data_IF_103943674161
#
_entry.id   IF_103943674161
#
_cell.length_a   1.000
_cell.length_b   1.000
_cell.length_c   1.000
_cell.angle_alpha   90.00
_cell.angle_beta   90.00
_cell.angle_gamma   90.00
#
_symmetry.space_group_name_H-M   'P 1'
#
loop_
_entity.id
_entity.type
_entity.pdbx_description
1 polymer ?
#
# COMPACT_ATOMS: atom_id res chain seq x y z
N UNK A 1 -2.08 -9.79 -17.05
CA UNK A 1 -0.94 -9.05 -17.83
C UNK A 1 -1.12 -8.29 -18.92
N UNK A 2 -2.48 -8.20 -19.35
CA UNK A 2 -2.51 -7.56 -20.94
C UNK A 2 -2.77 -5.83 -20.13
N UNK A 3 -3.66 -5.38 -19.24
CA UNK A 3 -4.11 -4.19 -18.70
C UNK A 3 -3.37 -2.54 -18.92
N UNK A 4 -1.80 -3.00 -18.54
CA UNK A 4 -1.17 -2.30 -18.11
C UNK A 4 -0.61 -1.77 -19.60
N UNK A 5 -0.62 -2.67 -20.51
CA UNK A 5 -0.23 -2.26 -21.75
C UNK A 5 -1.49 -1.90 -22.89
N UNK A 6 -2.49 -1.77 -22.45
CA UNK A 6 -3.75 -1.45 -23.64
C UNK A 6 -3.96 -0.32 -23.21
N UNK A 7 -4.34 0.54 -24.26
CA UNK A 7 -5.30 1.71 -23.86
C UNK A 7 -6.34 1.36 -23.56
N UNK A 8 -7.45 2.17 -23.09
CA UNK A 8 -8.83 2.12 -22.76
C UNK A 8 -9.46 1.98 -23.75
N UNK A 9 -10.52 0.89 -24.19
CA UNK A 9 -10.99 0.59 -25.11
C UNK A 9 -11.89 2.21 -25.43
N UNK A 10 -12.84 2.91 -26.60
CA UNK A 10 -13.92 3.32 -26.80
C UNK A 10 -14.72 3.42 -26.24
N UNK A 11 -15.31 1.95 -26.10
CA UNK A 11 -16.89 1.48 -25.21
C UNK A 11 -16.49 1.32 -23.80
N UNK A 12 -15.76 1.49 -23.28
CA UNK A 12 -14.94 1.24 -21.91
C UNK A 12 -16.29 1.56 -21.09
N UNK A 13 -16.31 3.03 -21.12
CA UNK A 13 -17.27 3.43 -19.92
C UNK A 13 -19.09 3.30 -20.14
N UNK A 14 -19.07 2.42 -21.07
CA UNK A 14 -20.69 1.79 -21.76
C UNK A 14 -20.80 0.51 -20.96
N UNK A 15 -19.41 -0.41 -21.07
CA UNK A 15 -19.58 -1.53 -20.40
C UNK A 15 -19.31 -1.43 -18.62
N UNK A 16 -19.45 -0.30 -18.06
CA UNK A 16 -19.69 0.05 -16.67
C UNK A 16 -21.39 -0.29 -16.57
N UNK A 17 -22.03 -0.73 -15.47
CA UNK A 17 -23.33 -0.49 -14.55
C UNK A 17 -23.27 0.56 -14.09
N UNK A 18 -24.57 0.57 -14.37
CA UNK A 18 -25.33 1.98 -14.40
C UNK A 18 -25.87 2.14 -13.01
N UNK A 19 -26.73 0.53 -12.59
CA UNK A 19 -27.40 0.96 -11.61
C UNK A 19 -26.96 1.47 -10.05
N UNK A 20 -25.38 1.38 -9.72
CA UNK A 20 -24.40 1.67 -8.81
C UNK A 20 -23.40 1.91 -9.09
N UNK A 21 -22.70 3.41 -8.81
CA UNK A 21 -21.96 3.51 -9.15
C UNK A 21 -20.81 2.91 -8.36
N UNK A 22 -21.18 2.94 -7.02
CA UNK A 22 -19.68 1.53 -5.85
C UNK A 22 -19.59 0.92 -5.76
N UNK A 23 -19.02 -0.01 -5.99
CA UNK A 23 -18.95 -1.38 -5.15
C UNK A 23 -18.08 -1.24 -3.50
N UNK A 24 -18.17 -1.95 -2.57
CA UNK A 24 -17.61 -2.57 -1.87
C UNK A 24 -18.01 -3.78 -1.43
N UNK A 25 -16.52 -4.81 -0.75
CA UNK A 25 -16.54 -5.92 -0.55
C UNK A 25 -15.61 -5.99 0.42
N UNK A 26 -16.24 -6.47 1.82
CA UNK A 26 -15.26 -6.06 2.85
C UNK A 26 -16.51 -7.10 3.99
N UNK A 27 -15.35 -7.73 4.82
CA UNK A 27 -15.76 -9.15 5.43
C UNK A 27 -15.65 -8.72 6.99
N UNK A 28 -14.40 -7.54 7.43
CA UNK A 28 -14.14 -7.22 8.86
C UNK A 28 -14.65 -5.89 9.21
N UNK A 29 -16.23 -5.77 9.78
CA UNK A 29 -16.86 -4.74 9.64
C UNK A 29 -16.94 -4.18 11.52
N UNK A 30 -15.42 -4.45 11.89
CA UNK A 30 -14.88 -4.16 13.31
C UNK A 30 -13.83 -2.98 12.87
N UNK A 31 -13.60 -2.59 12.50
CA UNK A 31 -12.48 -2.00 11.14
C UNK A 31 -12.49 -0.92 12.49
N UNK A 32 -10.90 -0.94 12.81
CA UNK A 32 -10.11 0.35 13.74
C UNK A 32 -10.75 1.80 13.30
N UNK A 33 -10.37 2.12 11.97
CA UNK A 33 -10.92 3.34 11.83
C UNK A 33 -12.10 3.59 11.34
N UNK A 34 -13.01 2.92 12.29
CA UNK A 34 -15.32 2.83 11.68
C UNK A 34 -15.06 3.34 10.63
N UNK A 35 -14.45 2.69 9.03
CA UNK A 35 -14.72 3.04 7.64
C UNK A 35 -16.19 2.29 7.33
N UNK A 36 -16.82 1.37 8.15
CA UNK A 36 -18.15 0.68 7.85
C UNK A 36 -19.24 1.89 8.26
N UNK A 37 -19.16 2.74 9.64
CA UNK A 37 -19.74 3.68 9.76
C UNK A 37 -19.94 5.11 9.09
N UNK A 38 -18.43 5.29 8.12
CA UNK A 38 -18.82 6.47 7.07
C UNK A 38 -19.21 5.99 5.95
N UNK A 39 -19.25 4.57 5.13
CA UNK A 39 -19.77 4.02 4.29
C UNK A 39 -21.38 3.76 4.42
N UNK A 40 -21.92 3.67 5.58
CA UNK A 40 -23.49 3.38 5.80
C UNK A 40 -23.82 4.90 5.92
N UNK A 41 -22.97 5.74 6.32
CA UNK A 41 -23.78 7.15 5.97
C UNK A 41 -23.92 7.36 4.68
N UNK A 42 -22.16 7.38 3.99
CA UNK A 42 -22.52 7.46 2.49
C UNK A 42 -23.15 7.02 1.65
N UNK A 43 -23.88 5.76 2.35
CA UNK A 43 -24.86 5.03 1.31
C UNK A 43 -26.44 5.77 1.61
N UNK A 44 -26.24 6.54 2.45
CA UNK A 44 -27.36 7.46 2.32
C UNK A 44 -27.89 8.32 0.88
N UNK A 45 -26.51 8.87 0.39
CA UNK A 45 -26.11 10.02 -0.54
C UNK A 45 -26.21 9.88 -1.76
N UNK A 46 -25.28 8.17 -1.55
CA UNK A 46 -24.91 7.51 -3.22
C UNK A 46 -25.42 6.15 -3.07
N UNK A 47 -26.18 5.55 -4.62
CA UNK A 47 -26.17 3.97 -4.20
C UNK A 47 -24.82 3.57 -4.10
N UNK A 48 -24.56 2.43 -3.10
CA UNK A 48 -23.22 1.68 -3.18
C UNK A 48 -23.56 -0.19 -2.81
N UNK A 49 -23.84 -0.63 -3.83
CA UNK A 49 -23.47 -1.74 -3.44
C UNK A 49 -22.41 -2.80 -2.94
N UNK A 50 -22.63 -3.63 -1.97
CA UNK A 50 -21.93 -4.42 -0.67
C UNK A 50 -22.18 -5.41 -0.80
N UNK A 51 -20.87 -6.27 -0.80
CA UNK A 51 -21.09 -7.54 -1.01
C UNK A 51 -20.07 -7.86 0.11
N UNK A 52 -20.62 -9.30 0.74
CA UNK A 52 -19.54 -9.57 1.91
C UNK A 52 -20.69 -9.67 3.33
N UNK A 53 -19.96 -9.14 4.04
CA UNK A 53 -20.36 -9.61 5.46
C UNK A 53 -21.20 -7.91 5.98
N UNK A 54 -20.05 -7.33 5.84
CA UNK A 54 -20.37 -5.61 6.24
C UNK A 54 -21.59 -4.83 4.99
N UNK A 55 -22.28 -4.15 5.75
CA UNK A 55 -23.37 -3.41 5.37
C UNK A 55 -24.36 -4.16 3.97
N UNK A 56 -24.50 -5.56 4.10
CA UNK A 56 -24.35 -6.47 3.10
C UNK A 56 -26.06 -6.03 2.40
N UNK A 57 -26.00 -5.59 0.97
CA UNK A 57 -27.37 -5.28 0.37
C UNK A 57 -26.99 -5.86 -0.55
N UNK A 58 -26.22 -6.91 -1.47
CA UNK A 58 -26.19 -7.57 -2.57
C UNK A 58 -25.40 -9.00 -2.00
N UNK A 59 -26.27 -10.49 -2.44
CA UNK A 59 -25.73 -11.15 -2.58
C UNK A 59 -24.00 -11.83 -2.78
N UNK A 60 -23.62 -12.72 -1.71
CA UNK A 60 -22.27 -12.55 -1.82
C UNK A 60 -20.79 -13.06 -2.75
N UNK A 61 -20.03 -12.60 -3.30
CA UNK A 61 -19.53 -12.76 -4.81
C UNK A 61 -19.13 -14.36 -4.07
N UNK A 62 -18.88 -14.97 -5.43
CA UNK A 62 -18.45 -16.43 -4.97
C UNK A 62 -16.86 -16.16 -4.66
N UNK A 63 -16.00 -16.85 -5.61
CA UNK A 63 -14.88 -17.19 -5.76
C UNK A 63 -14.00 -15.74 -5.80
N UNK A 64 -12.60 -15.89 -6.00
CA UNK A 64 -11.81 -14.75 -6.19
C UNK A 64 -12.06 -13.97 -7.47
N UNK A 65 -11.30 -14.75 -8.46
CA UNK A 65 -11.99 -14.95 -10.24
C UNK A 65 -13.46 -13.86 -10.12
N UNK A 66 -14.63 -14.27 -9.43
CA UNK A 66 -15.93 -13.51 -10.07
C UNK A 66 -16.26 -12.18 -8.98
N UNK A 67 -15.05 -11.57 -7.67
CA UNK A 67 -14.80 -10.71 -7.20
C UNK A 67 -14.02 -9.69 -7.97
N UNK A 68 -13.12 -10.83 -8.84
CA UNK A 68 -12.23 -9.25 -9.72
C UNK A 68 -13.34 -9.07 -11.18
N UNK A 69 -14.18 -10.15 -11.45
CA UNK A 69 -15.49 -10.02 -12.61
C UNK A 69 -16.03 -8.87 -12.11
N UNK A 70 -16.54 -9.14 -10.97
CA UNK A 70 -17.69 -8.20 -10.50
C UNK A 70 -16.78 -6.48 -10.20
N UNK A 71 -15.72 -6.42 -10.21
CA UNK A 71 -14.90 -5.45 -9.57
C UNK A 71 -14.54 -4.72 -11.11
N UNK A 72 -14.45 -5.07 -12.08
CA UNK A 72 -14.84 -4.75 -13.44
C UNK A 72 -15.79 -3.74 -14.26
N UNK A 73 -16.79 -4.59 -13.48
CA UNK A 73 -18.05 -3.91 -13.89
C UNK A 73 -18.77 -2.43 -13.48
N UNK A 74 -17.95 -2.29 -11.56
CA UNK A 74 -17.97 -1.30 -11.55
C UNK A 74 -17.51 0.42 -11.94
N UNK A 75 -17.59 1.61 -11.93
CA UNK A 75 -16.83 2.55 -12.23
C UNK A 75 -15.81 2.98 -11.41
N UNK A 76 -16.04 2.65 -9.50
CA UNK A 76 -15.69 2.95 -8.25
C UNK A 76 -15.79 1.92 -7.43
N UNK A 77 -14.47 1.96 -6.70
CA UNK A 77 -14.42 0.54 -5.51
C UNK A 77 -13.92 1.32 -4.65
N UNK A 78 -14.80 0.38 -3.43
CA UNK A 78 -13.77 1.31 -1.79
C UNK A 78 -13.10 0.47 -1.47
N UNK A 79 -11.44 0.91 -1.96
CA UNK A 79 -10.34 0.41 -1.46
C UNK A 79 -10.01 0.69 -0.18
N UNK A 80 -10.90 0.91 0.64
CA UNK A 80 -10.56 1.40 2.01
C UNK A 80 -9.83 0.53 3.00
N UNK A 81 -8.51 0.80 3.80
CA UNK A 81 -8.10 -0.05 4.57
C UNK A 81 -8.30 0.08 5.90
N UNK A 82 -8.43 -1.29 6.81
CA UNK A 82 -9.14 -1.54 8.15
C UNK A 82 -8.89 -0.47 9.10
N UNK A 83 -7.64 0.23 8.86
CA UNK A 83 -7.27 1.61 9.94
C UNK A 83 -6.06 2.48 9.01
N UNK A 84 -5.60 3.11 9.85
CA UNK A 84 -5.12 4.70 9.21
C UNK A 84 -3.54 4.43 9.83
N UNK A 85 -2.74 3.82 9.31
CA UNK A 85 -1.14 3.79 9.57
C UNK A 85 -0.44 3.87 8.40
N UNK A 86 0.96 4.14 8.64
CA UNK A 86 1.66 4.79 7.39
C UNK A 86 2.12 3.69 7.45
N UNK A 87 2.04 3.69 5.66
CA UNK A 87 2.44 2.77 4.84
C UNK A 87 1.60 1.32 4.96
N UNK A 88 0.37 1.53 5.77
CA UNK A 88 -0.43 0.33 4.97
C UNK A 88 -1.47 0.49 3.78
N UNK A 89 -1.10 0.09 2.82
CA UNK A 89 -1.42 0.16 1.49
C UNK A 89 -1.55 -1.73 1.37
N UNK A 90 -2.78 -2.28 0.53
CA UNK A 90 -2.92 -3.85 1.03
C UNK A 90 -3.48 -3.91 -0.45
N UNK A 91 -3.82 -5.15 -0.66
CA UNK A 91 -4.39 -5.83 -2.34
C UNK A 91 -5.34 -4.83 -2.66
N UNK A 92 -6.59 -4.37 -1.78
CA UNK A 92 -7.49 -3.71 -1.74
C UNK A 92 -7.09 -2.43 -2.84
N UNK A 93 -6.43 -1.58 -2.81
CA UNK A 93 -5.81 -1.11 -3.90
C UNK A 93 -5.64 -1.32 -4.99
N UNK A 94 -4.57 -2.52 -5.06
CA UNK A 94 -3.93 -3.27 -6.30
C UNK A 94 -5.19 -3.76 -6.93
N UNK A 95 -5.81 -4.67 -6.66
CA UNK A 95 -7.03 -4.83 -7.36
C UNK A 95 -7.95 -4.08 -7.30
N UNK A 96 -8.19 -3.12 -7.63
CA UNK A 96 -8.88 -2.25 -7.58
C UNK A 96 -8.44 -1.49 -8.87
N UNK A 97 -6.82 -1.35 -9.28
CA UNK A 97 -6.18 -0.73 -10.80
C UNK A 97 -6.46 -2.19 -11.57
N UNK A 98 -6.27 -3.42 -11.32
CA UNK A 98 -5.78 -4.73 -12.04
C UNK A 98 -7.78 -4.84 -12.53
N UNK A 99 -8.55 -4.51 -11.96
CA UNK A 99 -9.38 -4.44 -12.17
C UNK A 99 -10.20 -3.54 -13.11
N UNK A 100 -9.27 -2.08 -13.35
CA UNK A 100 -9.53 -0.99 -14.13
C UNK A 100 -11.21 -0.38 -13.71
N UNK A 101 -10.92 -0.34 -12.56
CA UNK A 101 -11.71 0.21 -12.03
C UNK A 101 -11.12 1.60 -11.42
N UNK A 102 -11.88 2.51 -10.73
CA UNK A 102 -11.05 3.72 -9.85
C UNK A 102 -11.51 3.55 -8.50
N UNK A 103 -10.38 3.65 -7.40
CA UNK A 103 -9.89 3.45 -6.24
C UNK A 103 -10.78 4.70 -5.30
N UNK A 104 -11.92 4.37 -4.45
CA UNK A 104 -12.14 5.53 -3.33
C UNK A 104 -11.24 4.71 -2.02
N UNK A 105 -10.70 5.27 -1.70
CA UNK A 105 -9.17 4.98 -0.79
C UNK A 105 -9.31 5.50 0.50
N UNK A 106 -8.84 5.55 1.80
CA UNK A 106 -8.08 5.52 3.23
C UNK A 106 -7.96 4.74 3.81
N UNK A 107 -6.16 5.24 4.51
CA UNK A 107 -5.36 4.08 4.76
C UNK A 107 -4.54 5.09 5.29
N UNK A 108 -3.21 4.98 4.41
CA UNK A 108 -1.62 6.12 4.85
C UNK A 108 -2.01 7.08 4.67
N UNK A 109 -1.41 7.94 5.72
CA UNK A 109 -1.67 10.10 5.19
C UNK A 109 -0.72 9.93 4.10
N UNK A 110 0.11 9.28 3.39
CA UNK A 110 0.96 8.92 2.29
C UNK A 110 0.60 7.85 1.39
N UNK A 111 -0.03 7.90 0.08
CA UNK A 111 -0.40 7.07 -0.94
C UNK A 111 0.63 7.03 -1.92
N UNK A 112 1.65 8.34 -1.64
CA UNK A 112 2.60 8.36 -3.25
C UNK A 112 3.20 7.39 -3.46
N UNK A 113 3.71 6.45 -2.59
CA UNK A 113 4.47 5.51 -3.04
C UNK A 113 3.81 4.54 -3.50
N UNK A 114 2.45 4.33 -3.40
CA UNK A 114 1.81 3.38 -3.94
C UNK A 114 0.44 3.44 -4.85
N UNK A 115 1.12 5.17 -5.74
CA UNK A 115 0.30 5.26 -6.60
C UNK A 115 1.12 5.74 -7.84
N UNK A 116 0.51 5.05 -9.19
CA UNK A 116 1.27 5.77 -10.48
C UNK A 116 1.27 7.10 -10.04
N UNK A 117 0.40 7.87 -9.96
CA UNK A 117 0.50 8.94 -9.99
C UNK A 117 -1.00 10.11 -9.14
N UNK A 118 -0.83 10.97 -9.00
CA UNK A 118 -1.59 11.22 -7.89
C UNK A 118 -3.16 11.65 -8.40
N UNK A 119 -3.97 11.81 -9.87
CA UNK A 119 -4.58 11.68 -10.34
C UNK A 119 -5.59 9.90 -10.49
N UNK A 120 -5.10 8.91 -10.20
CA UNK A 120 -5.42 7.52 -9.85
C UNK A 120 -6.41 7.19 -8.76
N UNK A 121 -6.69 8.12 -7.86
CA UNK A 121 -7.33 7.19 -6.87
C UNK A 121 -8.24 8.60 -6.22
N UNK A 122 -9.18 8.16 -5.76
CA UNK A 122 -10.46 9.38 -4.87
C UNK A 122 -9.67 9.28 -3.55
N UNK A 123 -9.66 9.77 -2.72
CA UNK A 123 -8.73 10.15 -0.86
C UNK A 123 -10.32 10.24 -0.33
N UNK A 124 -10.59 9.71 0.43
CA UNK A 124 -12.29 9.81 0.91
C UNK A 124 -11.67 10.99 2.34
N UNK A 125 -10.33 11.43 2.55
CA UNK A 125 -9.92 12.61 3.64
C UNK A 125 -9.85 13.25 2.72
N UNK A 126 -10.14 13.64 1.54
CA UNK A 126 -10.16 14.90 0.91
C UNK A 126 -11.60 15.82 1.08
N UNK A 127 -12.25 14.86 1.16
CA UNK A 127 -14.07 15.75 1.53
C UNK A 127 -14.02 15.73 3.26
N UNK A 128 -14.49 16.60 3.36
CA UNK A 128 -15.05 17.05 5.14
C UNK A 128 -16.13 16.35 5.83
N UNK A 129 -17.20 15.69 4.30
CA UNK A 129 -18.13 14.79 4.97
C UNK A 129 -18.40 13.79 3.94
N UNK A 130 -19.58 12.98 4.16
CA UNK A 130 -19.71 11.43 3.18
C UNK A 130 -20.68 12.77 1.99
N UNK A 131 -21.66 13.78 1.99
CA UNK A 131 -22.17 14.61 1.45
C UNK A 131 -21.01 14.89 0.18
N UNK A 132 -20.20 15.32 0.49
CA UNK A 132 -19.29 16.40 -0.58
C UNK A 132 -18.51 15.05 -1.25
N UNK A 133 -18.27 13.60 -0.45
CA UNK A 133 -17.68 12.64 -1.61
C UNK A 133 -18.79 12.36 -2.60
N UNK A 134 -19.70 11.95 -1.94
CA UNK A 134 -20.93 11.62 -2.84
C UNK A 134 -21.30 12.19 -3.92
N UNK A 135 -21.47 13.79 -3.76
CA UNK A 135 -21.05 15.36 -4.72
C UNK A 135 -20.07 14.96 -6.18
N UNK A 136 -19.22 14.82 -5.40
CA UNK A 136 -17.91 14.37 -6.69
C UNK A 136 -18.19 12.88 -6.81
N UNK A 137 -18.54 11.99 -6.23
CA UNK A 137 -18.47 10.88 -7.20
C UNK A 137 -20.18 10.83 -8.43
N UNK A 138 -20.70 11.52 -8.03
CA UNK A 138 -21.96 12.02 -8.76
C UNK A 138 -21.54 12.55 -10.02
N UNK A 139 -20.70 13.74 -9.86
CA UNK A 139 -20.13 14.28 -10.97
C UNK A 139 -19.30 13.59 -12.01
N UNK A 140 -18.14 12.75 -11.28
CA UNK A 140 -17.97 11.60 -12.02
C UNK A 140 -18.44 11.02 -12.93
N UNK A 141 -19.29 10.35 -11.93
CA UNK A 141 -20.58 9.01 -12.25
C UNK A 141 -21.44 9.64 -13.74
N UNK A 142 -21.68 11.26 -13.73
CA UNK A 142 -22.15 11.64 -15.09
C UNK A 142 -21.31 12.64 -16.22
N UNK A 143 -20.29 12.57 -15.51
CA UNK A 143 -19.38 12.87 -16.62
C UNK A 143 -17.83 11.84 -17.10
N UNK A 144 -18.02 11.24 -18.43
CA UNK A 144 -17.41 10.58 -18.64
C UNK A 144 -16.04 10.63 -19.11
N UNK A 145 -15.96 11.97 -19.25
CA UNK A 145 -14.49 12.91 -19.23
C UNK A 145 -13.96 12.52 -18.05
N UNK A 146 -14.36 13.92 -17.17
CA UNK A 146 -13.64 13.60 -16.14
C UNK A 146 -13.34 12.20 -15.46
N UNK A 147 -14.38 11.62 -15.31
CA UNK A 147 -14.23 10.04 -15.00
C UNK A 147 -12.67 9.43 -15.61
N UNK A 148 -12.65 9.57 -16.96
CA UNK A 148 -11.74 9.14 -17.77
C UNK A 148 -10.21 9.77 -17.32
N UNK A 149 -10.19 10.90 -16.94
CA UNK A 149 -9.23 11.59 -16.83
C UNK A 149 -8.36 10.47 -15.18
N UNK A 150 -9.26 9.78 -14.65
CA UNK A 150 -8.39 8.78 -13.56
C UNK A 150 -7.91 8.13 -13.83
N UNK A 151 -8.61 6.77 -15.03
CA UNK A 151 -7.90 5.98 -15.70
C UNK A 151 -7.14 5.96 -17.07
N UNK A 152 -6.78 6.68 -18.03
CA UNK A 152 -6.71 6.76 -19.49
C UNK A 152 -4.93 7.12 -19.34
N UNK A 153 -4.60 7.80 -17.91
CA UNK A 153 -3.29 8.68 -17.63
C UNK A 153 -2.36 6.93 -17.46
N UNK A 154 -3.00 6.17 -16.85
CA UNK A 154 -2.01 4.68 -16.33
C UNK A 154 -2.31 3.63 -17.06
N UNK A 155 -3.15 3.64 -18.26
CA UNK A 155 -2.98 2.97 -19.30
C UNK A 155 -2.50 3.00 -21.02
N UNK A 156 -2.11 4.88 -20.91
CA UNK A 156 -1.59 5.22 -22.06
C UNK A 156 0.20 5.01 -22.44
N UNK A 157 0.28 4.49 -23.24
CA UNK A 157 1.70 4.16 -23.60
C UNK A 157 2.49 5.21 -23.95
N UNK A 158 1.91 6.31 -24.10
CA UNK A 158 2.35 7.62 -24.52
C UNK A 158 2.86 9.00 -23.14
N UNK A 159 2.11 8.13 -22.49
CA UNK A 159 2.42 8.72 -21.18
C UNK A 159 3.80 8.53 -20.63
N UNK A 160 4.41 9.09 -19.88
CA UNK A 160 5.86 8.72 -19.41
C UNK A 160 5.91 7.54 -18.24
N UNK A 161 7.16 6.58 -18.29
CA UNK A 161 6.88 5.53 -17.12
C UNK A 161 6.11 5.73 -15.83
N UNK A 162 6.86 6.54 -15.29
CA UNK A 162 6.53 7.06 -13.82
C UNK A 162 5.98 7.38 -14.11
N UNK A 163 4.36 7.60 -14.71
CA UNK A 163 3.16 8.21 -13.99
C UNK A 163 2.38 7.50 -14.97
N UNK A 164 2.72 6.21 -15.45
CA UNK A 164 1.44 4.86 -15.59
C UNK A 164 1.77 3.78 -14.77
N UNK A 165 0.49 2.67 -14.80
CA UNK A 165 1.08 1.82 -13.76
C UNK A 165 2.04 1.03 -15.08
N UNK A 166 2.93 1.17 -14.41
CA UNK A 166 3.98 0.15 -15.57
C UNK A 166 4.88 -0.81 -14.54
N UNK A 167 5.24 -1.56 -15.28
CA UNK A 167 5.71 -3.12 -15.13
C UNK A 167 6.61 -3.33 -13.65
N UNK A 168 7.14 -2.33 -13.70
CA UNK A 168 7.73 -2.45 -12.00
C UNK A 168 6.84 -2.02 -10.99
N UNK A 169 6.20 -1.67 -11.14
CA UNK A 169 4.78 -1.01 -10.51
C UNK A 169 3.75 -2.36 -10.08
N UNK A 170 3.54 -3.17 -11.39
CA UNK A 170 3.33 -4.54 -11.48
C UNK A 170 3.66 -5.43 -10.80
N UNK A 171 5.42 -5.38 -10.94
CA UNK A 171 6.15 -6.73 -10.52
C UNK A 171 5.85 -6.41 -8.95
N UNK A 172 6.09 -5.10 -8.40
CA UNK A 172 6.17 -4.81 -7.05
C UNK A 172 5.13 -5.60 -6.17
N UNK A 173 3.94 -5.27 -7.00
CA UNK A 173 2.77 -5.31 -5.93
C UNK A 173 2.57 -7.17 -6.51
N UNK A 174 2.70 -7.49 -7.55
CA UNK A 174 2.41 -9.24 -7.95
C UNK A 174 3.39 -10.25 -8.07
N UNK A 175 4.69 -9.56 -7.49
CA UNK A 175 5.96 -10.58 -6.51
C UNK A 175 5.33 -10.41 -5.04
N UNK A 176 4.79 -11.72 -4.80
CA UNK A 176 4.69 -11.54 -2.97
C UNK A 176 5.55 -11.62 -2.48
N UNK A 177 6.79 -11.84 -2.72
CA UNK A 177 7.98 -11.20 -1.80
C UNK A 177 8.10 -9.80 -1.91
N UNK A 178 8.18 -9.26 -3.05
CA UNK A 178 8.41 -7.86 -2.85
C UNK A 178 7.70 -7.32 -2.47
N UNK A 179 6.10 -7.69 -2.85
CA UNK A 179 5.02 -7.09 -2.18
C UNK A 179 4.43 -7.32 -0.49
N UNK A 180 5.64 -8.33 -0.35
CA UNK A 180 5.47 -8.73 1.46
C UNK A 180 6.78 -7.78 1.73
N UNK A 181 7.86 -7.86 1.40
CA UNK A 181 8.70 -6.41 1.51
C UNK A 181 7.84 -4.94 1.72
N UNK A 182 7.75 -4.36 0.53
CA UNK A 182 6.89 -3.24 0.52
C UNK A 182 5.93 -3.13 1.48
N UNK A 183 5.02 -4.13 2.00
CA UNK A 183 3.70 -3.57 2.46
C UNK A 183 3.66 -4.69 4.10
N UNK A 184 4.31 -5.85 4.17
CA UNK A 184 3.76 -6.93 4.86
C UNK A 184 5.03 -6.69 6.03
N UNK A 185 6.13 -6.19 5.76
CA UNK A 185 7.39 -6.48 7.14
C UNK A 185 7.32 -5.59 7.93
N UNK A 186 6.13 -4.34 8.18
CA UNK A 186 5.50 -4.00 9.07
C UNK A 186 3.93 -4.22 9.68
N UNK A 187 3.28 -4.92 8.50
CA UNK A 187 1.83 -5.21 9.22
C UNK A 187 1.45 -6.30 9.95
N UNK A 188 2.37 -7.78 9.73
CA UNK A 188 2.42 -8.81 10.83
C UNK A 188 2.79 -8.89 12.04
N UNK A 189 4.29 -7.68 12.41
CA UNK A 189 4.63 -7.26 13.86
C UNK A 189 3.95 -6.28 14.75
N UNK A 190 3.02 -5.58 13.94
CA UNK A 190 2.44 -4.36 13.90
C UNK A 190 0.88 -4.33 14.54
N UNK A 191 -0.14 -5.06 13.21
CA UNK A 191 -1.39 -4.81 14.03
C UNK A 191 -1.76 -6.78 14.76
N UNK A 192 -1.13 -7.25 14.45
CA UNK A 192 -1.64 -8.88 14.81
C UNK A 192 -1.23 -8.51 16.67
N UNK A 193 -0.72 -7.91 16.96
CA UNK A 193 0.00 -7.96 18.48
C UNK A 193 -1.42 -7.54 19.41
N UNK A 194 -1.40 -6.21 18.80
CA UNK A 194 -2.55 -5.47 20.22
C UNK A 194 -3.77 -5.97 19.72
N UNK A 195 -4.40 -6.40 18.52
CA UNK A 195 -5.24 -6.71 18.05
C UNK A 195 -5.54 -8.58 18.89
N UNK A 196 -4.50 -9.23 18.70
CA UNK A 196 -4.48 -10.73 19.56
C UNK A 196 -4.80 -10.26 21.02
N UNK A 197 -3.93 -9.36 21.67
CA UNK A 197 -3.91 -9.43 23.11
C UNK A 197 -5.45 -9.09 23.77
N UNK A 198 -5.98 -8.01 22.66
CA UNK A 198 -7.53 -7.86 23.27
C UNK A 198 -8.32 -8.53 23.28
N UNK A 199 -8.21 -9.76 21.76
CA UNK A 199 -9.39 -10.21 21.85
C UNK A 199 -9.36 -11.82 22.52
N UNK A 200 -7.85 -11.85 23.07
CA UNK A 200 -7.99 -13.47 23.89
C UNK A 200 -7.14 -13.41 25.16
N UNK A 201 -6.91 -11.83 25.56
CA UNK A 201 -6.18 -12.16 27.30
C UNK A 201 -6.91 -11.01 28.27
N UNK A 202 -7.53 -10.44 27.45
CA UNK A 202 -8.89 -9.46 28.62
C UNK A 202 -8.06 -8.47 29.41
N UNK A 203 -6.48 -8.08 28.94
CA UNK A 203 -5.69 -7.14 30.04
C UNK A 203 -5.78 -5.85 29.27
N UNK A 204 -5.62 -4.65 30.01
CA UNK A 204 -5.11 -3.36 29.77
C UNK A 204 -3.74 -3.62 29.15
N UNK A 205 -3.35 -2.32 28.54
CA UNK A 205 -1.91 -2.35 27.94
C UNK A 205 -0.74 -1.26 28.96
N UNK A 206 -1.62 -1.55 30.14
CA UNK A 206 -0.95 -0.41 30.90
C UNK A 206 0.51 -1.25 31.85
N UNK A 207 1.39 -2.45 30.92
CA UNK A 207 2.25 -2.53 31.29
C UNK A 207 3.24 -3.53 30.23
N UNK A 208 2.77 -3.24 29.12
CA UNK A 208 3.46 -3.22 27.94
C UNK A 208 4.10 -2.97 27.25
N UNK A 209 5.72 -3.11 27.04
CA UNK A 209 6.80 -2.15 26.40
C UNK A 209 6.92 -3.07 25.12
N UNK A 210 6.62 -2.47 23.88
CA UNK A 210 6.73 -2.94 22.53
C UNK A 210 8.47 -2.92 22.59
N UNK A 211 8.99 -1.88 22.56
CA UNK A 211 10.10 -1.29 22.41
C UNK A 211 11.29 -2.08 23.57
N UNK A 212 10.80 -2.82 24.02
CA UNK A 212 12.09 -3.66 25.03
C UNK A 212 11.90 -5.26 24.15
N UNK A 213 11.53 -5.46 23.25
CA UNK A 213 11.50 -7.01 22.41
C UNK A 213 11.94 -6.30 20.91
N UNK A 214 13.69 -6.44 20.81
CA UNK A 214 13.99 -6.07 19.34
C UNK A 214 13.41 -6.41 18.33
N UNK A 215 12.46 -7.36 18.05
CA UNK A 215 11.77 -8.03 16.77
C UNK A 215 10.36 -7.63 16.99
N UNK A 216 9.66 -6.59 17.97
CA UNK A 216 8.31 -6.62 18.26
C UNK A 216 8.24 -5.35 18.03
N UNK A 217 8.35 -3.94 17.15
CA UNK A 217 7.84 -2.69 16.76
C UNK A 217 6.35 -3.09 17.31
N UNK A 218 5.54 -2.04 17.59
CA UNK A 218 3.91 -1.96 17.12
C UNK A 218 4.33 -0.28 16.52
N UNK A 219 3.35 -0.38 15.61
CA UNK A 219 3.44 0.78 14.85
C UNK A 219 2.61 1.92 15.78
N UNK A 220 3.47 3.25 15.82
CA UNK A 220 3.11 4.37 16.53
C UNK A 220 2.18 5.40 15.36
N UNK A 221 2.67 4.68 13.83
CA UNK A 221 1.88 5.97 12.79
C UNK A 221 0.60 5.79 12.71
N UNK A 222 -0.33 4.73 13.14
CA UNK A 222 -1.25 4.57 13.10
C UNK A 222 -2.27 5.41 14.15
N UNK A 223 -3.01 6.15 13.15
CA UNK A 223 -4.31 7.59 13.68
C UNK A 223 -5.32 6.60 14.37
N UNK A 224 -5.55 7.49 15.50
CA UNK A 224 -6.59 6.94 16.59
C UNK A 224 -7.68 6.19 15.62
N UNK A 225 -8.22 5.25 16.98
CA UNK A 225 -9.65 4.49 16.93
C UNK A 225 -10.59 5.23 16.36
N UNK A 226 -11.62 4.96 15.14
CA UNK A 226 -12.86 5.93 15.08
C UNK A 226 -12.60 7.73 14.77
N UNK A 227 -11.34 7.02 13.57
CA UNK A 227 -11.09 8.49 12.53
C UNK A 227 -12.91 8.63 11.82
N UNK A 228 -13.49 7.87 11.66
CA UNK A 228 -14.66 7.47 10.91
C UNK A 228 -15.59 8.06 12.10
N UNK A 229 -15.60 7.73 13.30
CA UNK A 229 -16.61 7.55 13.86
C UNK A 229 -18.02 9.24 13.93
N UNK A 230 -17.60 9.97 13.75
CA UNK A 230 -18.20 11.08 13.22
C UNK A 230 -19.33 11.16 12.61
N UNK A 231 -19.22 10.08 11.18
CA UNK A 231 -20.33 9.73 10.48
C UNK A 231 -21.48 9.53 11.65
N UNK A 232 -21.45 8.68 12.20
CA UNK A 232 -22.48 8.11 13.16
C UNK A 232 -23.56 9.57 13.93
N UNK A 233 -22.74 10.61 14.03
CA UNK A 233 -23.23 12.12 14.31
C UNK A 233 -24.24 12.80 13.59
N UNK A 234 -24.20 12.66 12.26
CA UNK A 234 -24.90 13.09 11.28
C UNK A 234 -24.90 14.21 11.47
N UNK A 235 -25.85 14.94 10.29
CA UNK A 235 -25.24 16.90 10.04
C UNK A 235 -25.44 17.37 11.29
N UNK A 236 -24.55 18.85 11.47
CA UNK A 236 -23.94 18.65 10.69
C UNK A 236 -22.28 18.08 11.23
N UNK A 237 -21.67 17.08 9.96
CA UNK A 237 -20.77 16.13 10.21
C UNK A 237 -18.65 17.32 10.61
N UNK A 238 -18.98 17.04 11.67
CA UNK A 238 -17.40 17.61 12.44
C UNK A 238 -17.11 16.55 12.53
N UNK A 239 -15.92 16.13 11.43
CA UNK A 239 -14.40 15.59 12.25
C UNK A 239 -13.35 16.13 12.93
N UNK A 240 -12.50 15.83 13.85
CA UNK A 240 -11.58 15.95 14.92
C UNK A 240 -10.46 16.19 14.13
N UNK A 241 -10.15 15.80 12.41
CA UNK A 241 -9.02 15.81 11.33
C UNK A 241 -9.36 16.84 10.75
N UNK A 242 -8.75 17.46 10.04
CA UNK A 242 -8.27 18.42 9.02
C UNK A 242 -8.05 17.54 7.62
N UNK A 243 -9.48 18.05 6.71
CA UNK A 243 -9.64 17.09 5.73
C UNK A 243 -7.97 17.48 4.86
N UNK A 244 -7.70 16.50 4.11
CA UNK A 244 -6.58 16.76 3.24
C UNK A 244 -7.07 17.55 1.73
N UNK A 245 -5.74 18.35 0.85
CA UNK A 245 -7.01 19.12 -0.38
C UNK A 245 -7.23 17.90 -1.09
N UNK A 246 -8.46 18.61 -1.71
CA UNK A 246 -9.24 17.50 -2.43
C UNK A 246 -7.98 17.40 -3.68
N UNK A 247 -7.99 16.46 -4.24
CA UNK A 247 -7.26 15.92 -5.45
C UNK A 247 -7.51 17.35 -6.56
N UNK A 248 -6.42 17.34 -7.10
CA UNK A 248 -5.51 19.15 -7.29
C UNK A 248 -6.38 19.15 -8.08
N UNK A 249 -7.88 19.13 -8.87
CA UNK A 249 -8.70 18.75 -9.62
C UNK A 249 -9.93 19.45 -9.29
N UNK A 250 -10.40 19.68 -8.21
CA UNK A 250 -11.61 20.83 -7.59
C UNK A 250 -10.89 22.06 -8.21
N UNK A 251 -11.18 22.18 -9.50
CA UNK A 251 -11.12 23.70 -10.30
C UNK A 251 -11.45 25.37 -9.46
N UNK A 252 -11.08 25.71 -9.25
CA UNK A 252 -10.59 26.90 -8.13
C UNK A 252 -12.42 27.53 -7.89
N UNK A 253 -12.56 27.55 -6.30
CA UNK A 253 -12.86 28.81 -5.95
C UNK A 253 -11.97 29.72 -5.10
N UNK A 254 -11.24 30.43 -5.56
CA UNK A 254 -10.32 31.61 -5.35
C UNK A 254 -8.92 31.72 -5.90
N UNK A 255 -9.29 32.34 -7.13
CA UNK A 255 -8.29 33.14 -7.54
C UNK A 255 -7.46 34.12 -6.70
N UNK A 256 -6.64 34.43 -7.09
CA UNK A 256 -5.89 35.25 -5.93
C UNK A 256 -5.45 34.85 -4.65
N UNK A 257 -4.08 33.99 -4.60
CA UNK A 257 -3.24 35.08 -3.26
C UNK A 257 -2.10 34.00 -3.29
N UNK A 258 -1.15 35.21 -4.23
CA UNK A 258 0.93 34.50 -4.03
C UNK A 258 0.93 33.17 -4.28
N UNK A 259 1.88 33.45 -5.48
CA UNK A 259 3.08 32.93 -6.54
C UNK A 259 4.42 32.36 -4.80
N UNK A 260 3.37 30.84 -4.98
CA UNK A 260 5.16 30.12 -4.28
C UNK A 260 5.51 29.92 -5.34
N UNK A 261 7.25 29.97 -4.55
CA UNK A 261 8.51 30.23 -5.64
C UNK A 261 8.62 28.71 -6.34
N UNK A 262 9.25 28.00 -6.84
CA UNK A 262 9.53 26.82 -7.10
C UNK A 262 9.98 26.02 -6.43
N UNK A 263 10.00 25.01 -5.97
CA UNK A 263 10.44 23.81 -5.49
C UNK A 263 11.99 23.68 -5.67
N UNK A 264 13.28 24.07 -5.66
CA UNK A 264 14.38 23.85 -5.54
C UNK A 264 14.95 22.80 -5.42
N UNK A 265 15.02 21.35 -6.03
CA UNK A 265 15.36 20.06 -6.32
C UNK A 265 17.04 20.32 -6.01
N UNK A 266 17.12 20.77 -4.56
CA UNK A 266 18.93 20.84 -3.78
C UNK A 266 18.76 20.10 -2.93
N UNK A 267 17.70 19.33 -2.06
CA UNK A 267 17.84 19.02 -1.03
C UNK A 267 17.77 17.43 -0.87
N UNK A 268 17.63 16.79 -1.92
CA UNK A 268 17.75 15.31 -2.47
C UNK A 268 19.08 14.71 -1.90
N UNK A 269 20.00 15.57 -2.12
CA UNK A 269 21.69 15.12 -2.39
C UNK A 269 22.33 14.73 -0.81
N UNK A 270 21.10 14.81 0.86
CA UNK A 270 22.48 15.08 1.52
C UNK A 270 21.28 14.04 2.52
N UNK A 271 21.36 12.57 1.75
CA UNK A 271 21.56 10.87 2.17
C UNK A 271 22.90 11.08 1.40
N UNK A 272 23.91 11.19 1.75
CA UNK A 272 25.64 10.59 1.51
C UNK A 272 25.36 9.36 1.74
N UNK A 273 25.29 8.37 1.10
CA UNK A 273 25.57 6.71 1.04
C UNK A 273 27.02 7.36 1.60
N UNK A 274 27.71 7.17 2.22
CA UNK A 274 29.17 7.01 3.08
C UNK A 274 29.18 5.77 3.18
N UNK A 275 29.34 4.85 1.31
CA UNK A 275 30.09 4.14 1.65
C UNK A 275 31.53 3.55 3.02
N UNK A 276 31.63 2.60 3.03
CA UNK A 276 33.06 2.11 4.06
C UNK A 276 34.00 2.77 3.42
N UNK A 277 34.33 3.78 4.42
CA UNK A 277 35.88 4.32 4.10
C UNK A 277 36.67 3.64 3.01
N UNK A 278 37.49 4.09 2.37
CA UNK A 278 38.41 3.37 1.74
C UNK A 278 39.45 2.31 2.56
N UNK A 279 39.33 2.97 3.48
CA UNK A 279 40.28 1.92 4.90
C UNK A 279 39.68 0.92 5.36
N UNK A 280 38.16 0.98 5.47
CA UNK A 280 37.66 -0.16 5.97
C UNK A 280 37.83 -1.22 4.47
N UNK A 281 38.25 -1.14 3.59
CA UNK A 281 38.03 -1.73 2.38
C UNK A 281 39.54 -2.31 2.22
N UNK A 282 40.66 -1.86 2.83
CA UNK A 282 41.59 -1.90 2.82
C UNK A 282 42.21 -2.81 3.59
N UNK A 283 41.32 -3.10 5.08
CA UNK A 283 41.72 -3.31 6.26
C UNK A 283 40.78 -4.78 5.76
N UNK A 284 39.59 -4.69 5.29
CA UNK A 284 38.84 -5.82 4.77
C UNK A 284 39.75 -7.08 3.82
N UNK A 285 40.17 -6.06 2.84
CA UNK A 285 41.03 -7.33 1.89
C UNK A 285 42.26 -7.67 2.86
N UNK A 286 42.80 -6.73 3.60
CA UNK A 286 44.43 -7.66 4.01
C UNK A 286 44.21 -9.02 4.84
N UNK A 287 42.83 -8.56 5.81
CA UNK A 287 42.17 -9.41 6.84
C UNK A 287 41.80 -10.91 5.27
N UNK A 288 41.30 -10.80 4.58
CA UNK A 288 40.94 -11.58 3.84
C UNK A 288 42.33 -12.93 3.16
N UNK A 289 43.46 -11.90 2.29
CA UNK A 289 44.90 -12.31 2.22
C UNK A 289 45.30 -13.19 3.25
N UNK A 290 45.16 -12.48 4.67
CA UNK A 290 45.99 -13.12 5.79
C UNK A 290 45.50 -14.33 6.19
N UNK A 291 44.15 -14.55 5.71
CA UNK A 291 43.26 -15.71 5.71
C UNK A 291 43.48 -17.00 5.53
N UNK A 292 42.83 -16.40 4.05
CA UNK A 292 43.47 -17.31 2.86
C UNK A 292 44.95 -18.17 3.03
N UNK A 293 46.15 -17.14 3.54
CA UNK A 293 47.93 -17.40 3.49
C UNK A 293 47.58 -18.59 4.63
N UNK A 294 47.11 -18.06 5.93
CA UNK A 294 47.23 -19.18 7.20
C UNK A 294 46.28 -20.14 6.98
N UNK A 295 45.14 -20.32 6.11
CA UNK A 295 44.63 -21.76 5.52
C UNK A 295 45.25 -22.36 4.81
N UNK A 296 46.02 -21.49 4.05
CA UNK A 296 46.88 -22.20 2.83
C UNK A 296 48.18 -22.92 3.58
N UNK A 297 48.61 -22.27 4.51
CA UNK A 297 49.85 -22.88 5.48
C UNK A 297 49.44 -23.86 6.44
N UNK A 298 48.01 -24.19 7.13
CA UNK A 298 47.44 -25.11 7.47
C UNK A 298 47.24 -26.20 6.44
N UNK A 299 46.57 -26.24 5.68
CA UNK A 299 46.74 -27.37 4.51
C UNK A 299 48.09 -27.85 4.14
N UNK A 300 49.08 -26.64 4.02
CA UNK A 300 50.73 -27.37 3.66
C UNK A 300 51.17 -28.24 5.04
N UNK A 301 50.85 -27.96 5.82
CA UNK A 301 51.06 -28.45 7.52
C UNK A 301 50.56 -29.95 7.46
N UNK A 302 49.71 -29.82 7.29
CA UNK A 302 48.68 -30.94 7.08
C UNK A 302 49.15 -32.20 5.94
N UNK A 303 49.00 -31.63 5.28
CA UNK A 303 49.72 -32.28 3.79
C UNK A 303 51.31 -33.14 3.60
N UNK A 304 52.23 -31.79 4.49
CA UNK A 304 53.76 -32.26 4.83
C UNK A 304 53.86 -33.75 5.74
N UNK A 305 52.78 -33.39 6.93
CA UNK A 305 52.49 -34.28 8.27
C UNK A 305 52.31 -35.83 7.87
N UNK A 306 51.15 -35.65 6.62
CA UNK A 306 51.03 -36.97 6.08
C UNK A 306 51.98 -37.49 5.13
N UNK A 307 53.35 -36.65 4.51
CA UNK A 307 54.03 -37.01 3.83
C UNK A 307 55.31 -38.00 4.82
N UNK A 308 55.51 -38.02 5.81
CA UNK A 308 56.48 -38.60 6.32
C UNK A 308 55.72 -39.58 7.13
N UNK A 309 54.70 -40.59 7.06
CA UNK A 309 53.97 -41.45 7.88
C UNK A 309 54.35 -42.56 6.93
N UNK A 310 54.37 -42.41 5.82
CA UNK A 310 54.32 -43.26 4.57
C UNK A 310 55.56 -43.86 4.28
N UNK A 311 56.50 -44.96 5.16
CA UNK A 311 57.24 -46.18 5.30
C UNK A 311 56.46 -47.27 5.07
N UNK A 312 56.73 -48.22 3.74
CA UNK A 312 56.13 -49.62 3.36
C UNK A 312 56.66 -50.38 4.83
N UNK A 313 55.66 -50.91 5.36
CA UNK A 313 56.49 -52.77 6.07
C UNK A 313 56.17 -53.62 5.33
N UNK A 314 57.92 -54.50 5.12
CA UNK A 314 58.44 -55.55 4.41
C UNK A 314 57.68 -56.34 5.24
N UNK A 315 57.11 -57.60 4.76
CA UNK A 315 56.37 -59.13 5.05
C UNK A 315 57.45 -59.67 5.29
N UNK A 316 57.61 -60.40 6.57
CA UNK A 316 58.26 -61.37 7.32
C UNK A 316 57.44 -62.33 6.80
N UNK A 317 58.60 -63.75 5.93
CA UNK A 317 58.72 -64.69 5.66
C UNK A 317 58.58 -66.28 6.73
#
# INVERSE_FOLDING_TARGET
MNIVRQPVPDDFVSTKRTEAPILWIASNCDAWNDRHVYINELMKYIQVDSYGRCLNNKPSPGGEQERADLMRQYKFYLAVENSNCDNYATEKLFDTFMASTVPIVDGPVNYQPYLPNNRSVIRMDAYPDPRKLADYIHYLDKNDTAYLEYITPFRNQQVPEQQRLDIEFYDAWANRTKFDLFSVWCGVCHGVLPWWHQRHLNRTLDGFRPDQLDYLRADQTCRPEGKWSYASLGPPYLPNWRPNLPDEFTRPWHANHRTLAPYSIRDLNTYGLDGPSRVTWMLFSFYCILFTGFMGFLLYRKRSKTSYYSTPSIPLS
#
